data_IF_925841730363
#
_entry.id   IF_925841730363
#
_cell.length_a   1.000
_cell.length_b   1.000
_cell.length_c   1.000
_cell.angle_alpha   90.00
_cell.angle_beta   90.00
_cell.angle_gamma   90.00
#
_symmetry.space_group_name_H-M   'P 1'
#
loop_
_entity.id
_entity.type
_entity.pdbx_description
1 polymer ?
#
# COMPACT_ATOMS: atom_id res chain seq x y z
N UNK A 1 8.63 -2.17 -15.32
CA UNK A 1 9.73 -1.78 -14.45
C UNK A 1 9.41 -3.07 -13.31
N UNK A 2 10.12 -3.77 -12.60
CA UNK A 2 10.30 -4.28 -11.56
C UNK A 2 10.59 -3.95 -10.06
N UNK A 3 10.18 -4.03 -8.99
CA UNK A 3 10.61 -3.80 -7.62
C UNK A 3 11.40 -4.71 -6.93
N UNK A 4 12.84 -4.26 -6.93
CA UNK A 4 13.52 -5.06 -6.04
C UNK A 4 13.57 -4.84 -4.50
N UNK A 5 13.97 -5.83 -4.10
CA UNK A 5 13.94 -6.29 -2.46
C UNK A 5 15.40 -6.99 -2.18
N UNK A 6 15.98 -6.23 -1.21
CA UNK A 6 17.33 -6.57 -0.97
C UNK A 6 17.51 -6.75 0.46
N UNK A 7 17.83 -7.81 1.47
CA UNK A 7 18.26 -7.92 2.71
C UNK A 7 19.61 -7.10 3.11
N UNK A 8 19.11 -7.12 4.15
CA UNK A 8 20.21 -6.08 4.98
C UNK A 8 21.45 -6.80 5.42
N UNK A 9 22.46 -6.82 4.94
CA UNK A 9 23.58 -7.46 6.00
C UNK A 9 24.51 -6.44 6.40
N UNK A 10 24.76 -6.44 7.78
CA UNK A 10 26.21 -5.60 8.31
C UNK A 10 25.63 -4.08 8.02
N UNK A 11 24.24 -3.73 8.18
CA UNK A 11 23.76 -2.39 7.65
C UNK A 11 24.36 -1.62 6.53
N UNK A 12 24.01 -2.48 5.71
CA UNK A 12 23.80 -2.36 3.81
C UNK A 12 23.13 -3.27 3.37
N UNK A 13 22.52 -2.83 2.41
CA UNK A 13 22.02 -3.48 0.89
C UNK A 13 22.92 -4.52 0.49
N UNK A 14 22.14 -5.67 1.06
CA UNK A 14 23.08 -6.42 -0.19
C UNK A 14 22.48 -6.94 -1.52
N UNK A 15 22.79 -6.08 -2.66
CA UNK A 15 22.66 -5.82 -3.50
C UNK A 15 22.75 -6.68 -4.43
N UNK A 16 23.83 -7.83 -4.80
CA UNK A 16 23.82 -9.52 -5.02
C UNK A 16 22.27 -10.14 -4.81
N UNK A 17 22.44 -10.34 -3.86
CA UNK A 17 21.07 -10.64 -3.39
C UNK A 17 19.38 -10.57 -3.28
N UNK A 18 19.47 -9.25 -3.89
CA UNK A 18 18.28 -8.62 -4.15
C UNK A 18 17.34 -9.07 -5.63
N UNK A 19 16.44 -9.51 -4.89
CA UNK A 19 15.43 -10.65 -5.76
C UNK A 19 13.98 -9.65 -6.56
N UNK A 20 13.79 -9.31 -7.66
CA UNK A 20 12.42 -8.81 -7.74
C UNK A 20 11.29 -9.71 -7.85
N UNK A 21 10.46 -9.37 -7.03
CA UNK A 21 9.25 -9.98 -6.91
C UNK A 21 8.04 -9.29 -7.48
N UNK A 22 7.76 -7.78 -7.38
CA UNK A 22 6.69 -7.40 -8.53
C UNK A 22 6.81 -6.66 -9.34
N UNK A 23 5.93 -6.39 -10.37
CA UNK A 23 6.43 -4.99 -11.23
C UNK A 23 6.19 -3.74 -10.24
N UNK A 24 6.90 -2.39 -11.03
CA UNK A 24 6.26 -1.47 -10.04
C UNK A 24 4.74 -1.17 -10.64
N UNK A 25 4.16 -0.97 -9.61
CA UNK A 25 2.74 -0.81 -9.01
C UNK A 25 1.51 -2.05 -9.28
N UNK A 26 2.49 -2.97 -9.23
CA UNK A 26 2.06 -4.47 -9.06
C UNK A 26 1.40 -4.43 -10.82
N UNK A 27 1.12 -4.46 -11.34
CA UNK A 27 0.79 -4.34 -12.41
C UNK A 27 1.90 -4.98 -13.85
N UNK A 28 1.49 -6.00 -14.21
CA UNK A 28 2.61 -6.43 -15.60
C UNK A 28 2.43 -5.01 -16.54
N UNK A 29 3.59 -5.07 -17.46
CA UNK A 29 3.58 -3.59 -18.42
C UNK A 29 2.54 -3.78 -19.61
N UNK A 30 1.53 -5.00 -19.73
CA UNK A 30 0.35 -4.89 -20.55
C UNK A 30 -0.58 -3.43 -20.15
N UNK A 31 -0.19 -3.16 -19.04
CA UNK A 31 -1.36 -2.63 -18.18
C UNK A 31 -0.78 -0.61 -17.92
N UNK A 32 -1.38 0.03 -18.54
CA UNK A 32 -0.90 1.59 -18.42
C UNK A 32 -1.06 1.72 -17.07
N UNK A 33 -0.13 1.95 -16.09
CA UNK A 33 -0.04 2.71 -14.73
C UNK A 33 0.04 4.21 -14.48
N UNK A 34 0.65 4.64 -16.46
CA UNK A 34 1.08 5.89 -16.15
C UNK A 34 2.57 6.25 -15.41
N UNK A 35 3.21 5.56 -15.49
CA UNK A 35 4.77 5.70 -15.02
C UNK A 35 5.33 6.52 -14.84
N UNK A 36 5.56 7.16 -16.21
CA UNK A 36 6.38 8.71 -16.65
C UNK A 36 5.54 9.82 -16.04
N UNK A 37 3.92 9.47 -15.45
CA UNK A 37 3.47 10.94 -15.29
C UNK A 37 2.39 10.64 -14.52
N UNK A 38 3.11 9.78 -13.43
CA UNK A 38 2.33 10.24 -12.16
C UNK A 38 3.01 10.23 -10.77
N UNK A 39 2.42 11.17 -10.05
CA UNK A 39 3.10 11.38 -8.49
C UNK A 39 2.66 10.13 -7.81
N UNK A 40 2.57 9.09 -8.13
CA UNK A 40 1.99 8.12 -7.26
C UNK A 40 2.75 6.99 -7.59
N UNK A 41 3.43 6.34 -6.57
CA UNK A 41 4.39 4.78 -6.70
C UNK A 41 3.35 3.78 -5.98
N UNK A 42 2.87 2.71 -6.32
CA UNK A 42 3.12 1.77 -5.21
C UNK A 42 4.07 0.26 -5.29
N UNK A 43 4.74 0.29 -4.39
CA UNK A 43 5.77 -1.10 -4.18
C UNK A 43 5.00 -1.93 -3.04
N UNK A 44 4.56 -3.27 -3.93
CA UNK A 44 4.40 -4.18 -3.04
C UNK A 44 4.91 -5.15 -2.68
N UNK A 45 5.34 -5.56 -1.30
CA UNK A 45 6.24 -6.48 -0.75
C UNK A 45 5.66 -7.32 -0.20
N UNK A 46 6.27 -8.61 -0.40
CA UNK A 46 5.83 -9.88 0.28
C UNK A 46 6.41 -10.01 1.63
N UNK A 47 5.75 -10.90 3.07
CA UNK A 47 5.93 -11.46 3.74
C UNK A 47 7.22 -11.11 3.87
N UNK A 48 7.36 -12.61 3.16
CA UNK A 48 9.11 -13.06 3.57
C UNK A 48 9.96 -12.16 2.94
N UNK A 49 9.80 -11.10 2.45
CA UNK A 49 10.81 -10.02 1.88
C UNK A 49 10.93 -9.19 3.05
N UNK A 50 10.43 -9.10 3.94
CA UNK A 50 10.06 -8.01 5.61
C UNK A 50 10.65 -9.20 6.63
N UNK A 51 10.32 -9.96 6.41
CA UNK A 51 11.33 -11.22 7.54
C UNK A 51 10.31 -11.51 8.38
N UNK A 52 8.60 -11.82 7.40
CA UNK A 52 7.54 -12.25 8.73
C UNK A 52 7.35 -13.94 8.04
N UNK A 53 7.07 -14.49 8.78
CA UNK A 53 6.80 -15.55 8.92
C UNK A 53 5.04 -15.80 9.16
N UNK A 54 4.18 -16.30 8.34
CA UNK A 54 3.03 -16.83 8.74
C UNK A 54 2.87 -17.63 10.02
N UNK A 55 2.06 -16.97 11.04
CA UNK A 55 1.76 -17.94 12.31
C UNK A 55 2.54 -17.83 13.26
N UNK A 56 3.59 -16.99 12.93
CA UNK A 56 5.12 -16.82 14.02
C UNK A 56 5.16 -15.52 14.13
N UNK A 57 5.22 -14.48 13.31
CA UNK A 57 5.66 -13.15 13.75
C UNK A 57 4.86 -12.37 12.67
N UNK A 58 3.83 -11.10 13.22
CA UNK A 58 2.92 -10.37 12.21
C UNK A 58 3.56 -9.14 12.42
N UNK A 59 4.22 -8.79 13.57
CA UNK A 59 4.53 -7.25 13.66
C UNK A 59 5.58 -7.13 12.81
N UNK A 60 6.13 -5.74 12.14
CA UNK A 60 7.54 -5.31 12.04
C UNK A 60 7.63 -3.65 12.30
N UNK A 61 8.80 -3.07 12.17
CA UNK A 61 9.04 -2.11 12.21
C UNK A 61 10.20 -1.38 10.71
N UNK A 62 9.44 0.16 10.43
CA UNK A 62 9.82 0.43 9.45
C UNK A 62 10.25 2.07 9.02
N UNK A 63 11.22 2.41 8.12
CA UNK A 63 11.27 4.22 7.99
C UNK A 63 11.40 4.10 6.68
N UNK A 64 11.18 5.35 6.35
CA UNK A 64 11.19 5.85 4.65
C UNK A 64 13.02 6.53 4.76
N UNK A 65 13.28 6.08 3.98
CA UNK A 65 14.40 7.32 3.40
C UNK A 65 14.21 7.70 2.04
N UNK A 66 14.29 9.23 1.90
CA UNK A 66 14.14 9.63 0.94
C UNK A 66 15.70 10.04 0.00
N UNK A 67 15.81 10.08 -1.04
CA UNK A 67 16.87 10.73 -1.44
C UNK A 67 16.47 11.86 -2.84
N UNK A 68 17.39 12.40 -2.97
CA UNK A 68 17.92 13.15 -4.36
C UNK A 68 18.45 13.24 -5.36
N UNK A 69 18.69 13.28 -6.34
CA UNK A 69 20.22 12.99 -7.43
C UNK A 69 20.81 14.64 -7.69
N UNK A 70 20.32 15.03 -6.66
CA UNK A 70 20.76 16.76 -6.37
C UNK A 70 21.27 17.19 -4.69
N UNK A 71 21.44 15.84 -3.52
CA UNK A 71 22.04 15.88 -2.53
C UNK A 71 22.90 14.65 -2.47
N UNK A 72 24.37 14.75 -1.64
CA UNK A 72 24.83 13.84 -1.75
C UNK A 72 24.78 12.29 -0.65
N UNK A 73 23.29 12.89 0.04
CA UNK A 73 23.01 11.90 0.91
C UNK A 73 21.39 12.06 1.32
N UNK A 74 20.82 11.25 1.85
CA UNK A 74 19.14 11.35 2.14
C UNK A 74 18.91 12.69 2.36
N UNK A 75 18.15 13.02 1.76
CA UNK A 75 17.24 14.33 2.03
C UNK A 75 16.15 14.47 2.91
N UNK A 76 15.50 13.07 3.28
CA UNK A 76 14.59 13.28 4.53
C UNK A 76 14.60 11.81 5.13
N UNK A 77 14.23 11.89 6.46
CA UNK A 77 13.99 9.99 7.26
C UNK A 77 13.22 10.57 7.80
N UNK A 78 11.54 9.32 7.22
CA UNK A 78 10.59 9.56 8.98
C UNK A 78 11.32 8.84 9.93
N UNK A 79 10.33 9.27 11.06
CA UNK A 79 10.21 8.69 11.88
C UNK A 79 9.86 6.69 11.94
N UNK A 80 10.23 6.06 12.79
CA UNK A 80 10.10 4.75 12.76
C UNK A 80 8.59 4.28 13.11
N UNK A 81 8.09 3.68 12.17
CA UNK A 81 6.34 3.19 12.01
C UNK A 81 6.50 1.78 12.19
N UNK A 82 5.41 1.48 13.30
CA UNK A 82 5.67 0.25 13.53
C UNK A 82 3.86 -0.47 12.57
N UNK A 83 3.75 -1.46 12.28
CA UNK A 83 2.62 -1.88 11.54
C UNK A 83 2.36 -3.61 12.26
N UNK A 84 1.38 -4.10 12.30
CA UNK A 84 0.71 -5.65 12.34
C UNK A 84 -0.18 -5.89 11.66
N UNK A 85 0.31 -6.48 10.92
CA UNK A 85 -0.64 -7.75 10.05
C UNK A 85 -1.63 -8.10 10.49
N UNK A 86 -1.77 -8.71 11.70
CA UNK A 86 -2.73 -9.55 12.64
C UNK A 86 -4.02 -8.54 12.98
N UNK A 87 -3.41 -7.13 13.29
CA UNK A 87 -4.27 -6.44 14.06
C UNK A 87 -4.82 -5.44 13.21
N UNK A 88 -4.81 -5.42 11.50
CA UNK A 88 -5.17 -4.35 10.85
C UNK A 88 -6.88 -3.84 10.91
N UNK A 89 -6.91 -2.43 10.68
CA UNK A 89 -7.68 -2.00 10.89
C UNK A 89 -8.71 -2.19 9.88
N UNK A 90 -8.38 -2.25 8.06
CA UNK A 90 -9.01 -2.41 6.98
C UNK A 90 -8.16 -3.43 6.12
N UNK A 91 -9.07 -4.28 5.66
CA UNK A 91 -8.70 -5.50 4.69
C UNK A 91 -8.98 -5.13 3.04
N UNK A 92 -7.91 -4.80 2.52
CA UNK A 92 -7.70 -3.81 1.38
C UNK A 92 -7.43 -4.76 0.22
N UNK A 93 -7.07 -5.93 0.10
CA UNK A 93 -6.94 -6.81 -0.77
C UNK A 93 -8.14 -7.18 -1.59
N UNK A 94 -7.80 -6.93 -3.57
CA UNK A 94 -9.05 -7.61 -4.00
C UNK A 94 -8.32 -9.38 -4.13
N UNK A 95 -9.59 -10.08 -3.76
CA UNK A 95 -9.21 -11.45 -3.94
C UNK A 95 -9.18 -11.83 -4.68
N UNK A 96 -10.24 -11.28 -5.73
CA UNK A 96 -10.55 -11.48 -7.02
C UNK A 96 -9.93 -11.50 -8.17
N UNK A 97 -9.22 -10.21 -8.41
CA UNK A 97 -8.53 -10.22 -9.68
C UNK A 97 -6.90 -10.00 -9.35
N UNK A 98 -6.79 -9.28 -8.09
CA UNK A 98 -5.43 -9.22 -8.31
C UNK A 98 -4.57 -9.95 -6.97
N UNK A 99 -5.36 -9.95 -6.25
CA UNK A 99 -4.64 -10.27 -4.81
C UNK A 99 -3.97 -9.23 -4.19
N UNK A 100 -3.77 -8.33 -4.41
CA UNK A 100 -2.89 -7.18 -4.12
C UNK A 100 -3.62 -5.80 -3.36
N UNK A 101 -3.27 -4.96 -2.90
CA UNK A 101 -4.27 -4.08 -2.24
C UNK A 101 -4.42 -2.48 -3.69
N UNK A 102 -4.97 -3.34 -4.50
CA UNK A 102 -5.04 -2.27 -5.48
C UNK A 102 -6.33 -3.04 -6.62
N UNK A 103 -7.36 -1.83 -7.13
CA UNK A 103 -8.42 -2.00 -7.57
C UNK A 103 -8.39 -1.73 -9.13
N UNK A 104 -9.62 -2.15 -9.53
CA UNK A 104 -9.56 -1.81 -11.01
C UNK A 104 -11.26 -1.10 -11.16
N UNK A 105 -10.93 0.58 -11.17
CA UNK A 105 -11.41 1.56 -11.18
C UNK A 105 -11.94 1.79 -12.65
N UNK A 106 -12.87 0.88 -12.71
CA UNK A 106 -13.47 0.77 -14.56
C UNK A 106 -15.29 0.61 -14.37
N UNK A 107 -16.00 1.74 -14.28
CA UNK A 107 -17.43 1.48 -14.29
C UNK A 107 -18.04 0.30 -15.02
N UNK A 108 -17.13 0.10 -16.21
CA UNK A 108 -17.79 -1.07 -16.23
C UNK A 108 -17.34 -2.36 -16.07
N UNK A 109 -16.79 -2.55 -15.09
CA UNK A 109 -16.45 -4.05 -14.56
C UNK A 109 -16.28 -4.31 -13.08
N UNK A 110 -16.02 -2.73 -12.29
CA UNK A 110 -16.41 -2.99 -10.73
C UNK A 110 -16.28 -1.78 -10.78
N UNK A 111 -18.09 -1.21 -10.67
CA UNK A 111 -18.27 0.03 -10.04
C UNK A 111 -17.94 0.25 -8.76
N UNK A 112 -17.82 -0.62 -7.86
CA UNK A 112 -17.67 -0.36 -6.38
C UNK A 112 -16.65 -1.57 -6.06
N UNK A 113 -16.03 -1.62 -5.11
CA UNK A 113 -15.03 -1.93 -3.92
C UNK A 113 -15.68 -2.50 -2.71
N UNK A 114 -15.44 -3.79 -2.55
CA UNK A 114 -15.55 -4.23 -0.96
C UNK A 114 -14.39 -3.94 0.12
N UNK A 115 -14.30 -3.59 0.99
CA UNK A 115 -13.35 -3.55 1.71
C UNK A 115 -13.74 -4.14 3.24
N UNK A 116 -12.70 -4.65 3.43
CA UNK A 116 -13.49 -5.69 5.05
C UNK A 116 -12.92 -4.49 5.94
N UNK A 117 -13.15 -4.36 7.54
CA UNK A 117 -12.78 -2.95 8.73
C UNK A 117 -13.51 -4.16 9.25
N UNK A 118 -12.42 -3.79 10.62
CA UNK A 118 -12.56 -4.63 11.73
C UNK A 118 -12.67 -3.13 12.61
N UNK A 119 -14.06 -2.71 13.62
CA UNK A 119 -14.25 -1.67 14.12
C UNK A 119 -13.26 -1.34 15.82
N UNK A 120 -13.16 -2.67 16.15
CA UNK A 120 -11.92 -2.86 17.57
C UNK A 120 -10.80 -2.38 17.15
N UNK A 121 -9.73 -2.80 16.11
CA UNK A 121 -9.02 -2.25 15.46
C UNK A 121 -8.45 -1.12 15.12
N UNK A 122 -10.02 -0.60 14.79
CA UNK A 122 -9.92 1.17 14.40
C UNK A 122 -9.47 2.10 15.61
N UNK A 123 -10.16 1.83 16.37
CA UNK A 123 -10.10 1.65 17.47
C UNK A 123 -8.52 2.40 18.49
N UNK A 124 -8.48 0.65 18.71
CA UNK A 124 -7.09 0.54 19.28
C UNK A 124 -5.75 1.10 18.36
N UNK A 125 -5.82 0.99 17.19
CA UNK A 125 -4.96 1.40 16.46
C UNK A 125 -4.92 3.47 15.72
N UNK A 126 -6.22 3.74 16.10
CA UNK A 126 -6.48 4.97 16.18
C UNK A 126 -6.58 5.44 14.43
N UNK A 127 -7.30 4.57 13.79
CA UNK A 127 -6.73 4.73 12.53
C UNK A 127 -7.93 5.99 11.82
N UNK A 128 -7.84 6.73 10.91
CA UNK A 128 -7.96 8.08 10.49
C UNK A 128 -8.54 7.62 9.28
N UNK A 129 -9.01 6.04 8.94
CA UNK A 129 -9.30 6.50 7.46
C UNK A 129 -8.84 5.47 6.68
N UNK A 130 -9.17 5.48 5.15
CA UNK A 130 -8.45 4.47 3.91
C UNK A 130 -7.66 5.62 3.38
N UNK A 131 -6.91 5.78 3.20
CA UNK A 131 -5.88 6.66 1.88
C UNK A 131 -6.22 6.02 0.53
N UNK A 132 -6.83 6.64 -0.66
CA UNK A 132 -6.74 6.18 -1.99
C UNK A 132 -6.31 7.15 -2.55
N UNK A 133 -5.14 6.10 -3.51
CA UNK A 133 -4.01 6.76 -4.22
C UNK A 133 -4.39 5.99 -5.62
N UNK A 134 -5.26 7.05 -6.79
CA UNK A 134 -5.63 7.08 -8.13
C UNK A 134 -4.48 7.39 -8.91
N UNK A 135 -4.50 5.89 -9.96
CA UNK A 135 -2.83 6.42 -10.77
C UNK A 135 -3.54 7.35 -11.77
N UNK A 136 -4.51 7.43 -12.34
CA UNK A 136 -5.27 7.57 -13.77
C UNK A 136 -6.06 9.08 -13.45
N UNK A 137 -5.73 9.72 -12.53
CA UNK A 137 -6.40 11.08 -12.42
C UNK A 137 -6.30 12.30 -12.81
N UNK A 138 -7.15 13.45 -12.97
CA UNK A 138 -6.16 14.55 -12.89
C UNK A 138 -5.83 15.56 -11.98
N UNK A 139 -4.76 16.15 -12.21
CA UNK A 139 -3.60 16.90 -11.19
C UNK A 139 -4.87 17.55 -9.74
N UNK A 140 -4.23 17.08 -8.81
CA UNK A 140 -5.12 17.31 -7.25
C UNK A 140 -6.41 16.26 -6.88
N UNK A 141 -6.52 15.07 -7.91
CA UNK A 141 -7.29 14.54 -7.67
C UNK A 141 -6.85 12.49 -7.33
N UNK A 142 -5.16 12.65 -7.16
CA UNK A 142 -4.66 11.68 -7.59
C UNK A 142 -4.86 11.08 -5.99
N UNK A 143 -4.95 11.56 -5.11
CA UNK A 143 -4.93 11.59 -3.49
C UNK A 143 -6.71 12.01 -2.94
N UNK A 144 -7.35 10.85 -2.20
CA UNK A 144 -8.52 10.73 -1.70
C UNK A 144 -8.75 9.93 -0.40
N UNK A 145 -9.22 10.60 0.81
CA UNK A 145 -9.36 10.17 2.19
C UNK A 145 -10.82 9.95 2.42
N UNK A 146 -11.10 8.00 2.51
CA UNK A 146 -12.30 7.89 2.82
C UNK A 146 -12.09 7.53 4.62
N UNK A 147 -12.71 9.17 4.97
CA UNK A 147 -12.94 9.02 6.54
C UNK A 147 -14.06 8.42 6.64
N UNK A 148 -14.00 7.35 7.80
CA UNK A 148 -14.80 6.69 8.75
C UNK A 148 -15.54 7.48 9.90
N UNK A 149 -16.05 8.31 9.67
CA UNK A 149 -16.42 9.15 11.36
C UNK A 149 -17.63 7.76 11.11
N UNK A 150 -17.46 7.30 12.67
CA UNK A 150 -18.16 6.45 13.20
C UNK A 150 -19.81 6.41 13.80
N UNK A 151 -20.37 7.57 12.47
CA UNK A 151 -21.53 7.52 12.73
C UNK A 151 -22.37 7.05 11.24
N UNK A 152 -22.47 5.93 11.68
CA UNK A 152 -23.32 5.02 11.02
C UNK A 152 -23.74 5.14 9.46
N UNK A 153 -22.67 4.25 8.60
CA UNK A 153 -23.37 3.74 7.67
C UNK A 153 -24.48 2.86 7.45
N UNK A 154 -26.11 3.46 7.82
CA UNK A 154 -27.19 2.60 7.88
C UNK A 154 -27.37 2.47 6.30
N UNK A 155 -27.52 1.10 6.22
CA UNK A 155 -28.36 1.25 4.65
C UNK A 155 -29.45 2.30 4.53
N UNK A 156 -29.26 2.89 3.53
CA UNK A 156 -30.58 3.61 2.54
C UNK A 156 -31.37 2.55 2.11
N UNK A 157 -32.40 2.46 3.07
CA UNK A 157 -33.75 1.62 2.67
C UNK A 157 -34.74 3.11 2.34
N UNK A 158 -34.44 3.30 1.05
CA UNK A 158 -36.29 4.38 0.46
C UNK A 158 -36.76 3.09 0.47
N UNK A 159 -38.15 3.08 1.18
CA UNK A 159 -39.80 2.98 0.64
C UNK A 159 -40.01 3.23 -0.92
#
# INVERSE_FOLDING_TARGET
MYSAFCPVVGGQADLPNCDAWYFVNGWSGSTNTNLFNNNVMTLVVPFVGIGLVDGVNTDFDFYVVSYSREAPGAVDVSDIISYDVANQSFDTVDPVNTGEPQWWDASAYSPTFDIGYDKAAIAANNSLGLLLLHHHNTAGSSAEVLNFDYKLFLPYISR
#
